data_IF_219812174541
#
_entry.id   IF_219812174541
#
_cell.length_a   1.000
_cell.length_b   1.000
_cell.length_c   1.000
_cell.angle_alpha   90.00
_cell.angle_beta   90.00
_cell.angle_gamma   90.00
#
_symmetry.space_group_name_H-M   'P 1'
#
loop_
_entity.id
_entity.type
_entity.pdbx_description
1 polymer ?
#
# COMPACT_ATOMS: atom_id res chain seq x y z
N UNK A 1 -13.26 22.19 -25.12
CA UNK A 1 -12.34 21.47 -23.38
C UNK A 1 -13.65 21.12 -23.30
N UNK A 2 -13.80 19.80 -23.11
CA UNK A 2 -14.92 18.97 -22.26
C UNK A 2 -13.69 17.69 -21.66
N UNK A 3 -12.78 17.34 -21.37
CA UNK A 3 -12.61 15.59 -20.95
C UNK A 3 -13.33 15.32 -20.44
N UNK A 4 -13.68 13.93 -21.01
CA UNK A 4 -14.59 13.01 -20.45
C UNK A 4 -13.65 12.22 -19.32
N UNK A 5 -14.18 12.15 -17.74
CA UNK A 5 -13.54 11.99 -17.11
C UNK A 5 -13.93 10.51 -16.97
N UNK A 6 -12.71 9.76 -17.21
CA UNK A 6 -13.08 8.35 -17.37
C UNK A 6 -13.80 7.63 -15.59
N UNK A 7 -14.49 7.14 -16.17
CA UNK A 7 -15.48 5.88 -14.99
C UNK A 7 -14.68 5.32 -14.13
N UNK A 8 -13.99 5.96 -13.47
CA UNK A 8 -12.72 4.78 -12.12
C UNK A 8 -13.40 6.03 -11.07
N UNK A 9 -14.51 5.07 -10.24
CA UNK A 9 -14.88 5.27 -8.43
C UNK A 9 -14.82 6.48 -8.09
N UNK A 10 -16.07 6.82 -6.82
CA UNK A 10 -16.37 8.07 -6.36
C UNK A 10 -15.06 8.13 -5.24
N UNK A 11 -14.24 8.93 -5.34
CA UNK A 11 -13.18 9.00 -4.31
C UNK A 11 -13.35 8.21 -2.72
N UNK A 12 -14.27 8.03 -2.55
CA UNK A 12 -15.26 7.27 -1.41
C UNK A 12 -14.50 6.00 -1.81
N UNK A 13 -15.08 5.32 -2.84
CA UNK A 13 -14.70 3.44 -2.57
C UNK A 13 -12.99 3.14 -3.28
N UNK A 14 -12.43 4.21 -3.50
CA UNK A 14 -10.94 4.14 -3.41
C UNK A 14 -10.24 3.48 -1.58
N UNK A 15 -10.54 4.07 -0.95
CA UNK A 15 -9.89 3.87 0.20
C UNK A 15 -10.99 2.76 1.04
N UNK A 16 -12.55 2.47 0.31
CA UNK A 16 -12.96 1.35 1.30
C UNK A 16 -12.52 0.05 0.71
N UNK A 17 -11.51 -0.12 -0.96
CA UNK A 17 -11.11 -1.36 -1.38
C UNK A 17 -10.25 -1.67 -0.64
N UNK A 18 -9.55 -1.25 0.31
CA UNK A 18 -8.44 -2.03 0.94
C UNK A 18 -8.94 -3.06 2.43
N UNK A 19 -9.97 -3.44 2.25
CA UNK A 19 -10.85 -4.61 2.75
C UNK A 19 -10.74 -5.78 1.99
N UNK A 20 -9.38 -6.39 1.84
CA UNK A 20 -9.15 -7.57 1.75
C UNK A 20 -9.82 -8.20 1.92
N UNK A 21 -10.79 -9.16 1.80
CA UNK A 21 -11.50 -9.87 2.59
C UNK A 21 -10.87 -11.29 3.39
N UNK A 22 -10.43 -10.79 4.56
CA UNK A 22 -9.28 -11.64 5.60
C UNK A 22 -10.73 -11.11 6.60
N UNK A 23 -11.34 -11.99 7.11
CA UNK A 23 -12.19 -12.33 7.73
C UNK A 23 -11.59 -12.86 9.11
N UNK A 24 -11.31 -12.18 10.47
CA UNK A 24 -10.66 -12.55 11.54
C UNK A 24 -11.44 -13.91 12.32
N UNK A 25 -12.08 -15.00 12.08
CA UNK A 25 -13.09 -15.15 12.46
C UNK A 25 -14.25 -14.25 13.54
N UNK A 26 -15.39 -13.69 12.27
CA UNK A 26 -16.28 -12.87 12.73
C UNK A 26 -16.07 -11.50 12.08
N UNK A 27 -17.53 -11.21 11.74
CA UNK A 27 -17.70 -10.21 10.49
C UNK A 27 -17.20 -8.95 10.76
N UNK A 28 -15.54 -8.80 11.31
CA UNK A 28 -15.27 -7.32 11.48
C UNK A 28 -14.91 -6.70 9.97
N UNK A 29 -14.60 -6.04 9.51
CA UNK A 29 -14.31 -5.33 8.64
C UNK A 29 -13.41 -4.33 8.73
N UNK A 30 -12.82 -3.70 7.99
CA UNK A 30 -12.11 -1.94 8.76
C UNK A 30 -13.01 -0.96 7.48
N UNK A 31 -13.67 0.06 8.40
CA UNK A 31 -14.03 0.79 7.78
C UNK A 31 -13.36 1.61 6.82
N UNK A 32 -13.51 1.86 5.52
CA UNK A 32 -13.14 2.53 4.62
C UNK A 32 -13.27 4.03 4.61
N UNK A 33 -14.50 4.47 4.74
CA UNK A 33 -14.67 5.99 5.39
C UNK A 33 -14.36 6.33 6.47
N UNK A 34 -14.11 5.80 7.44
CA UNK A 34 -13.29 6.25 8.49
C UNK A 34 -11.85 6.26 8.22
N UNK A 35 -11.31 4.93 7.87
CA UNK A 35 -9.74 5.51 7.39
C UNK A 35 -9.64 6.09 6.00
N UNK A 36 -10.33 6.89 5.69
CA UNK A 36 -10.12 7.33 4.19
C UNK A 36 -8.64 8.14 3.96
N UNK A 37 -8.93 9.28 4.67
CA UNK A 37 -8.02 10.34 4.64
C UNK A 37 -6.61 9.76 5.13
N UNK A 38 -6.21 8.67 5.93
CA UNK A 38 -5.05 8.29 6.10
C UNK A 38 -4.82 6.91 4.98
N UNK A 39 -5.56 6.44 4.34
CA UNK A 39 -5.68 5.41 3.32
C UNK A 39 -4.67 6.15 2.30
N UNK A 40 -5.36 7.49 2.02
CA UNK A 40 -5.21 8.52 0.77
C UNK A 40 -3.57 9.05 1.11
N UNK A 41 -3.45 9.37 2.15
CA UNK A 41 -1.98 9.96 2.80
C UNK A 41 -0.79 8.46 2.19
N UNK A 42 -1.05 7.46 2.69
CA UNK A 42 -0.83 6.27 2.96
C UNK A 42 -0.07 5.95 1.51
N UNK A 43 -0.83 5.89 0.47
CA UNK A 43 -1.15 5.61 -0.90
C UNK A 43 -0.37 7.00 -1.64
N UNK A 44 -0.36 8.09 -1.05
CA UNK A 44 0.18 9.88 -1.75
C UNK A 44 1.60 9.60 -1.28
N UNK A 45 1.63 9.05 -0.16
CA UNK A 45 3.08 9.18 0.62
C UNK A 45 4.12 8.26 0.24
N UNK A 46 4.01 7.18 0.09
CA UNK A 46 4.61 5.81 -0.23
C UNK A 46 4.89 5.82 -2.12
N UNK A 47 4.04 6.91 -3.20
CA UNK A 47 4.48 6.68 -4.16
C UNK A 47 5.20 7.97 -4.30
N UNK A 48 5.28 8.90 -3.67
CA UNK A 48 6.01 10.24 -4.00
C UNK A 48 7.26 9.94 -3.27
N UNK A 49 7.59 9.05 -1.93
CA UNK A 49 9.34 8.58 -1.15
C UNK A 49 9.69 7.60 -2.77
N UNK A 50 8.76 6.88 -3.26
CA UNK A 50 9.61 5.66 -4.60
C UNK A 50 9.90 6.77 -5.56
N UNK A 51 9.02 7.33 -6.00
CA UNK A 51 9.57 8.41 -7.34
C UNK A 51 10.74 9.46 -6.63
N UNK A 52 11.02 9.58 -5.53
CA UNK A 52 12.08 10.60 -4.95
C UNK A 52 13.38 9.44 -4.77
N UNK A 53 12.97 8.72 -3.90
CA UNK A 53 14.51 7.29 -4.84
C UNK A 53 15.03 6.64 -5.65
N UNK A 54 13.89 6.61 -6.84
CA UNK A 54 14.32 6.28 -8.26
C UNK A 54 15.24 7.77 -9.00
N UNK A 55 14.45 8.77 -8.33
CA UNK A 55 15.68 10.15 -9.01
C UNK A 55 16.88 10.39 -8.35
N UNK A 56 16.93 9.76 -7.27
CA UNK A 56 17.88 10.07 -6.50
C UNK A 56 19.04 8.87 -6.65
N UNK A 57 18.75 7.73 -7.30
CA UNK A 57 19.39 6.36 -7.87
C UNK A 57 19.65 6.47 -9.47
N UNK A 58 18.79 7.54 -10.01
CA UNK A 58 19.23 8.22 -11.22
C UNK A 58 20.47 9.22 -11.36
N UNK A 59 20.51 9.79 -10.19
CA UNK A 59 21.62 10.75 -9.86
C UNK A 59 22.54 10.28 -9.00
N UNK A 60 22.74 9.40 -8.00
CA UNK A 60 23.82 9.34 -7.70
C UNK A 60 24.00 7.86 -8.36
N UNK A 61 23.22 7.04 -8.86
CA UNK A 61 23.99 5.93 -8.77
C UNK A 61 23.23 4.39 -8.15
N UNK A 62 23.46 3.61 -8.46
CA UNK A 62 22.39 2.49 -7.50
C UNK A 62 23.78 2.14 -5.95
N UNK A 63 22.91 2.18 -4.87
CA UNK A 63 23.84 1.94 -3.95
C UNK A 63 23.94 0.33 -3.65
N UNK A 64 25.34 0.46 -2.67
CA UNK A 64 25.76 -0.94 -2.71
C UNK A 64 24.26 -2.20 -2.27
N UNK A 65 24.53 -3.49 -2.56
CA UNK A 65 23.47 -4.33 -1.70
C UNK A 65 23.94 -4.27 -0.62
N UNK A 66 23.05 -4.43 0.11
CA UNK A 66 22.91 -5.12 1.68
C UNK A 66 23.79 -6.69 2.17
N UNK A 67 25.21 -6.34 2.60
CA UNK A 67 25.56 -7.63 3.40
C UNK A 67 24.45 -8.90 4.24
N UNK A 68 23.98 -10.12 3.86
CA UNK A 68 22.59 -10.96 3.87
C UNK A 68 22.03 -10.83 3.50
N UNK A 69 21.45 -9.74 2.17
CA UNK A 69 20.23 -9.94 1.40
C UNK A 69 20.80 -9.30 0.00
N UNK A 70 21.34 -9.52 -0.68
CA UNK A 70 22.53 -9.70 -2.06
C UNK A 70 21.24 -10.40 -2.84
N UNK A 71 20.20 -11.15 -2.54
CA UNK A 71 19.24 -11.42 -3.74
C UNK A 71 18.27 -10.65 -3.72
N UNK A 72 18.15 -9.17 -2.90
CA UNK A 72 17.10 -8.11 -3.46
C UNK A 72 17.83 -7.27 -3.59
N UNK A 73 17.67 -6.47 -4.95
CA UNK A 73 18.11 -5.38 -5.41
C UNK A 73 17.63 -4.28 -4.70
N UNK A 74 17.92 -2.43 -4.71
CA UNK A 74 17.76 -1.94 -4.23
C UNK A 74 16.44 -1.44 -4.34
N UNK A 75 15.56 -0.78 -5.46
CA UNK A 75 13.98 -1.17 -5.28
C UNK A 75 13.30 -1.92 -4.45
N UNK A 76 13.73 -3.35 -4.99
CA UNK A 76 13.30 -4.40 -3.68
C UNK A 76 13.17 -4.38 -2.39
N UNK A 77 14.89 -3.88 -1.95
CA UNK A 77 15.05 -3.19 -0.50
C UNK A 77 13.83 -2.42 -0.22
N UNK A 78 13.83 -0.76 -0.98
CA UNK A 78 12.81 0.18 -0.52
C UNK A 78 11.32 -0.60 -0.20
N UNK A 79 11.09 -1.32 -1.03
CA UNK A 79 9.72 -2.19 -0.69
C UNK A 79 9.80 -2.52 0.66
N UNK A 80 10.71 -3.74 0.75
CA UNK A 80 11.36 -3.85 1.90
C UNK A 80 11.18 -3.27 3.42
N UNK A 81 12.23 -2.25 3.23
CA UNK A 81 12.11 -1.07 3.95
C UNK A 81 10.65 -0.27 4.68
N UNK A 82 9.90 -0.33 3.69
CA UNK A 82 8.37 0.54 3.50
C UNK A 82 7.63 -0.43 4.33
N UNK A 83 7.22 -1.47 4.36
CA UNK A 83 6.71 -2.59 4.98
C UNK A 83 7.49 -2.96 6.15
N UNK A 84 8.60 -3.14 6.68
CA UNK A 84 9.09 -3.04 7.34
C UNK A 84 8.81 -2.14 8.78
N UNK A 85 9.05 -0.76 8.38
CA UNK A 85 8.10 0.09 9.42
C UNK A 85 6.97 -0.08 9.91
N UNK A 86 6.14 -0.96 9.28
CA UNK A 86 4.74 -1.29 9.68
C UNK A 86 4.67 -2.47 10.08
N UNK A 87 6.27 -3.60 11.01
CA UNK A 87 5.80 -4.76 11.42
C UNK A 87 5.43 -4.52 12.82
N UNK A 88 4.31 -5.05 13.17
CA UNK A 88 3.54 -5.48 14.55
C UNK A 88 2.95 -5.98 14.46
N UNK A 89 2.48 -6.36 16.13
CA UNK A 89 1.40 -7.80 16.18
C UNK A 89 0.23 -6.93 17.23
N UNK A 90 -1.34 -7.56 17.02
CA UNK A 90 -2.20 -6.55 17.92
C UNK A 90 -2.73 -7.98 18.57
N UNK A 91 -2.94 -7.85 20.00
CA UNK A 91 -3.91 -8.70 20.49
C UNK A 91 -5.02 -8.25 19.99
N UNK A 92 -6.36 -9.36 19.92
CA UNK A 92 -6.98 -9.86 19.16
C UNK A 92 -8.61 -8.88 19.83
N UNK A 93 -8.87 -8.44 20.87
CA UNK A 93 -9.29 -7.37 21.68
C UNK A 93 -9.29 -5.83 21.39
N UNK A 94 -7.50 -5.44 21.00
CA UNK A 94 -7.25 -4.42 20.70
C UNK A 94 -7.14 -3.81 19.38
N UNK A 95 -7.40 -5.40 18.36
CA UNK A 95 -7.19 -4.85 17.22
C UNK A 95 -8.90 -4.62 16.61
N UNK A 96 -9.89 -5.47 17.42
CA UNK A 96 -11.23 -5.08 17.56
C UNK A 96 -11.57 -3.95 17.90
N UNK A 97 -11.00 -3.31 18.75
CA UNK A 97 -11.40 -1.94 19.49
C UNK A 97 -10.83 -0.85 18.25
N UNK A 98 -9.67 -1.30 18.10
CA UNK A 98 -8.49 -0.55 16.74
C UNK A 98 -9.73 0.09 14.98
N UNK A 99 -10.51 -1.27 14.91
CA UNK A 99 -11.09 -1.55 14.16
C UNK A 99 -12.52 -0.90 13.75
N UNK A 100 -12.90 -0.96 15.14
CA UNK A 100 -14.25 0.27 15.41
C UNK A 100 -14.16 1.61 15.48
N UNK A 101 -13.24 2.18 16.38
CA UNK A 101 -12.51 3.41 16.47
C UNK A 101 -11.43 4.17 15.98
N UNK A 102 -10.56 3.82 15.65
CA UNK A 102 -9.25 4.56 15.16
C UNK A 102 -9.22 5.03 13.45
N UNK A 103 -8.99 6.17 13.24
CA UNK A 103 -8.64 6.83 11.43
C UNK A 103 -7.72 6.21 11.07
N UNK A 104 -7.13 5.33 11.25
CA UNK A 104 -5.74 4.98 10.66
C UNK A 104 -6.18 3.00 10.32
N UNK A 105 -6.05 2.80 9.43
CA UNK A 105 -5.76 1.43 8.85
C UNK A 105 -5.06 0.37 9.95
N UNK A 106 -5.34 -0.75 10.68
CA UNK A 106 -4.14 -1.74 11.24
C UNK A 106 -3.28 -1.63 10.00
N UNK A 107 -1.88 -2.38 10.41
CA UNK A 107 -0.81 -2.42 10.21
C UNK A 107 -0.44 -2.80 8.73
N UNK A 108 -1.52 -4.04 8.58
CA UNK A 108 -0.94 -5.39 7.38
C UNK A 108 -1.59 -4.04 6.23
N UNK A 109 -2.48 -3.61 6.60
CA UNK A 109 -3.60 -3.01 5.31
C UNK A 109 -2.93 -1.61 5.09
N UNK A 110 -1.81 -1.01 6.12
CA UNK A 110 -1.30 0.42 5.63
C UNK A 110 -0.09 -0.13 4.87
N UNK A 111 0.19 -1.44 4.86
CA UNK A 111 1.32 -2.00 3.96
C UNK A 111 0.72 -2.57 2.98
N UNK A 112 -0.24 -3.11 2.76
CA UNK A 112 -0.88 -4.19 1.45
C UNK A 112 -1.51 -3.17 0.14
N UNK A 113 -2.65 -2.30 1.28
CA UNK A 113 -3.38 -1.38 0.29
C UNK A 113 -2.59 -0.38 -0.54
N UNK A 114 -1.50 0.25 0.22
CA UNK A 114 -0.73 1.40 -0.97
C UNK A 114 0.11 0.25 -1.81
N UNK A 115 0.59 -0.82 -1.64
CA UNK A 115 1.37 -1.55 -2.14
C UNK A 115 1.27 -2.18 -3.62
N UNK A 116 -0.31 -2.61 -3.45
CA UNK A 116 -1.47 -3.23 -4.82
C UNK A 116 -1.73 -2.27 -5.07
N UNK A 117 -1.80 -1.06 -4.73
CA UNK A 117 -2.31 0.20 -5.80
C UNK A 117 -1.21 0.63 -6.56
N UNK A 118 0.20 -0.03 -6.47
CA UNK A 118 1.31 0.47 -7.05
C UNK A 118 1.75 -0.38 -8.28
N UNK A 119 1.54 -0.06 -9.46
CA UNK A 119 2.14 -0.97 -10.73
C UNK A 119 3.66 -0.93 -10.24
N UNK A 120 4.41 -0.35 -9.84
CA UNK A 120 6.05 -0.46 -9.68
C UNK A 120 6.33 -1.39 -8.75
N UNK A 121 5.34 -1.55 -7.58
CA UNK A 121 5.76 -2.71 -6.46
C UNK A 121 5.44 -3.86 -7.85
N UNK A 122 4.37 -3.86 -8.21
CA UNK A 122 3.80 -5.24 -8.74
C UNK A 122 4.93 -5.56 -10.13
N UNK A 123 5.89 -4.81 -10.56
CA UNK A 123 6.84 -4.62 -11.31
C UNK A 123 8.01 -5.14 -10.68
N UNK A 124 9.05 -4.20 -9.75
CA UNK A 124 9.52 -4.72 -8.56
C UNK A 124 9.84 -6.15 -8.27
N UNK A 125 8.76 -6.95 -8.03
CA UNK A 125 8.77 -8.17 -7.35
C UNK A 125 8.12 -9.38 -8.58
N UNK A 126 7.89 -8.32 -9.80
CA UNK A 126 7.36 -8.97 -10.90
C UNK A 126 5.58 -9.60 -10.31
N UNK A 127 5.47 -9.70 -9.71
CA UNK A 127 3.95 -9.79 -9.48
C UNK A 127 2.94 -10.33 -10.68
N UNK A 128 2.05 -11.55 -10.88
CA UNK A 128 1.26 -11.81 -11.69
C UNK A 128 0.33 -11.13 -11.84
N UNK A 129 -0.50 -10.65 -13.10
CA UNK A 129 -1.44 -9.36 -13.28
C UNK A 129 -2.95 -10.27 -12.35
N UNK A 130 -3.39 -9.79 -11.81
CA UNK A 130 -4.72 -10.18 -11.16
C UNK A 130 -4.48 -10.69 -9.63
N UNK A 131 -2.93 -11.20 -9.46
CA UNK A 131 -2.66 -11.19 -8.25
C UNK A 131 -3.13 -10.38 -7.08
N UNK A 132 -3.30 -10.78 -5.75
CA UNK A 132 -3.64 -9.81 -4.44
C UNK A 132 -2.85 -8.86 -4.36
N UNK A 133 -1.47 -8.99 -4.42
CA UNK A 133 -0.38 -7.36 -4.93
C UNK A 133 -0.97 -6.72 -6.47
N UNK A 134 -1.35 -7.39 -6.92
CA UNK A 134 -1.05 -7.19 -8.32
C UNK A 134 -2.92 -6.81 -8.89
N UNK A 135 -3.46 -6.03 -8.57
CA UNK A 135 -5.33 -6.35 -8.82
C UNK A 135 -5.15 -5.45 -9.90
N UNK A 136 -6.25 -5.73 -10.90
CA UNK A 136 -6.62 -5.32 -12.09
C UNK A 136 -6.86 -3.87 -12.14
N UNK A 137 -8.09 -3.69 -10.95
CA UNK A 137 -8.23 -2.34 -10.30
C UNK A 137 -7.38 -1.83 -9.70
N UNK A 138 -6.92 -0.83 -10.12
CA UNK A 138 -6.12 -0.08 -8.66
C UNK A 138 -6.48 1.56 -8.44
N UNK A 139 -6.34 2.08 -7.20
CA UNK A 139 -6.82 3.40 -6.79
C UNK A 139 -5.40 4.53 -6.81
N UNK A 140 -5.81 5.50 -7.70
CA UNK A 140 -4.64 6.40 -7.60
C UNK A 140 -5.30 7.88 -7.66
N UNK A 141 -5.27 8.78 -6.29
CA UNK A 141 -5.87 9.81 -6.24
C UNK A 141 -4.51 10.92 -6.49
N UNK A 142 -3.43 10.85 -5.68
CA UNK A 142 -2.17 11.79 -6.00
C UNK A 142 -1.25 11.13 -6.74
#
# INVERSE_FOLDING_TARGET
MTGTFFLSFPPGWCAAAAALGVGWGGSLQVNGINTQGENIADNGGLKQAYRAFNRLEQRLGVEPRLPGLQEYNSKQMFWIAAGNTWCGAYRKEALKMRVLTARHSPAQFRVNGPVSNMPDFARDFNCKAGAKMNPVHRCSVW
#
